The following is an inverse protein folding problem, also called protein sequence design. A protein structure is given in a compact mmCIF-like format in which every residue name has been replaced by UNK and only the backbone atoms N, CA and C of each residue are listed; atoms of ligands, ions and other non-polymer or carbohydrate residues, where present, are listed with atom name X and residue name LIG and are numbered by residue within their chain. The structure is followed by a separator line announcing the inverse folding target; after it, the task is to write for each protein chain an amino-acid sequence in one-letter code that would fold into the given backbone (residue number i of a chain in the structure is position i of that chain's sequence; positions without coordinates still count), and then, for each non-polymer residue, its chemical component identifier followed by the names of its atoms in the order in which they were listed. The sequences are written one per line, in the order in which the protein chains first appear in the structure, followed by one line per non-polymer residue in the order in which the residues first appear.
data_IF_861488548558
#
_entry.id   IF_861488548558
#
_cell.length_a   1.000
_cell.length_b   1.000
_cell.length_c   1.000
_cell.angle_alpha   90.00
_cell.angle_beta   90.00
_cell.angle_gamma   90.00
#
_symmetry.space_group_name_H-M   'P 1'
#
loop_
_entity.id
_entity.type
_entity.pdbx_description
1 polymer ?
#
# COMPACT_ATOMS: atom_id res chain seq x y z
N UNK A 1 12.87 12.32 6.40
CA UNK A 1 11.75 11.17 5.49
C UNK A 1 11.26 12.22 4.44
N UNK A 2 10.90 11.49 3.31
CA UNK A 2 10.72 11.71 1.79
C UNK A 2 9.30 12.65 2.36
N UNK A 3 9.02 13.89 1.57
CA UNK A 3 7.67 14.89 1.97
C UNK A 3 7.62 15.81 0.61
N UNK A 4 6.53 16.80 0.93
CA UNK A 4 6.39 17.53 0.09
C UNK A 4 7.63 18.54 0.75
N UNK A 5 7.75 19.18 1.91
CA UNK A 5 8.48 20.24 2.69
C UNK A 5 10.15 19.54 2.71
N UNK A 6 10.59 18.64 3.06
CA UNK A 6 12.17 18.23 2.90
C UNK A 6 12.59 17.91 1.93
N UNK A 7 11.69 17.56 0.50
CA UNK A 7 12.54 16.91 -0.68
C UNK A 7 11.34 17.64 -1.76
N UNK A 8 11.38 18.75 -2.12
CA UNK A 8 10.13 18.92 -2.93
C UNK A 8 10.17 18.65 -4.31
N UNK A 9 11.46 18.22 -4.82
CA UNK A 9 11.87 18.06 -6.24
C UNK A 9 11.49 16.16 -6.41
N UNK A 10 11.83 15.54 -5.62
CA UNK A 10 11.16 13.94 -5.33
C UNK A 10 9.52 14.04 -5.42
N UNK A 11 8.81 15.03 -4.99
CA UNK A 11 7.78 14.90 -4.92
C UNK A 11 7.02 15.42 -6.38
N UNK A 12 7.57 16.13 -7.25
CA UNK A 12 7.35 16.28 -8.58
C UNK A 12 7.04 15.05 -9.27
N UNK A 13 8.22 14.32 -9.13
CA UNK A 13 8.30 12.74 -9.58
C UNK A 13 7.34 12.08 -8.44
N UNK A 14 7.20 12.28 -7.37
CA UNK A 14 6.12 10.86 -6.33
C UNK A 14 5.67 11.66 -5.46
N UNK A 15 4.10 11.74 -6.37
CA UNK A 15 3.35 12.90 -5.74
C UNK A 15 2.79 12.23 -4.53
N UNK A 16 2.76 11.28 -3.67
CA UNK A 16 2.52 10.63 -3.06
C UNK A 16 3.23 9.92 -1.60
N UNK A 17 2.41 9.87 -0.41
CA UNK A 17 3.44 9.78 0.37
C UNK A 17 2.51 8.42 0.71
N UNK A 18 4.09 6.96 0.89
CA UNK A 18 3.70 5.46 1.68
C UNK A 18 3.64 5.83 3.01
N UNK A 19 2.75 5.19 3.70
CA UNK A 19 2.62 4.72 4.78
C UNK A 19 2.44 3.22 4.96
N UNK A 20 3.16 2.51 6.28
CA UNK A 20 3.08 1.04 6.25
C UNK A 20 2.71 0.52 7.77
N UNK A 21 2.08 1.35 8.63
CA UNK A 21 1.65 1.30 9.67
C UNK A 21 0.03 0.57 9.60
N UNK A 22 -0.27 -0.01 8.71
CA UNK A 22 -1.54 -1.09 8.79
C UNK A 22 -1.25 -2.24 9.48
N UNK A 23 -1.80 -2.23 10.99
CA UNK A 23 -2.07 -3.59 11.36
C UNK A 23 -3.42 -4.22 10.91
N UNK A 24 -2.96 -5.95 10.58
CA UNK A 24 -3.76 -6.90 10.35
C UNK A 24 -4.32 -7.51 11.49
N UNK A 25 -5.59 -7.66 11.59
CA UNK A 25 -5.95 -8.41 12.83
C UNK A 25 -5.90 -10.08 12.43
N UNK A 26 -5.62 -10.59 12.12
CA UNK A 26 -5.37 -11.52 11.41
C UNK A 26 -3.65 -12.14 11.72
N UNK A 27 -2.69 -11.14 11.40
CA UNK A 27 -0.98 -11.58 11.51
C UNK A 27 -0.21 -10.24 12.45
N UNK A 28 0.58 -10.86 12.94
CA UNK A 28 1.70 -10.29 14.39
C UNK A 28 2.76 -9.71 13.17
N UNK A 29 3.22 -8.61 12.49
CA UNK A 29 4.34 -8.15 11.92
C UNK A 29 4.10 -9.25 10.53
N UNK A 30 5.16 -10.03 10.28
CA UNK A 30 5.78 -11.07 9.21
C UNK A 30 5.17 -12.67 9.77
N UNK A 31 4.41 -12.71 10.92
CA UNK A 31 4.27 -13.76 11.46
C UNK A 31 2.82 -14.57 11.12
N UNK A 32 2.18 -16.04 11.55
CA UNK A 32 1.19 -16.43 11.01
C UNK A 32 0.49 -16.14 9.62
N UNK A 33 1.65 -16.04 8.72
CA UNK A 33 1.03 -15.88 7.44
C UNK A 33 0.75 -17.50 6.94
N UNK A 34 1.90 -18.56 7.64
CA UNK A 34 1.65 -19.91 7.13
C UNK A 34 0.46 -20.76 7.72
N UNK A 35 -0.22 -19.65 8.72
CA UNK A 35 -1.41 -20.42 9.20
C UNK A 35 -2.66 -20.14 8.22
N UNK A 36 -3.61 -21.58 7.64
CA UNK A 36 -4.59 -21.32 6.59
C UNK A 36 -5.30 -20.25 6.65
N UNK A 37 -6.04 -20.78 8.22
CA UNK A 37 -7.17 -20.30 7.96
C UNK A 37 -6.87 -18.37 8.12
N UNK A 38 -6.13 -18.25 8.49
CA UNK A 38 -5.53 -16.48 9.36
C UNK A 38 -5.54 -16.57 7.35
N UNK A 39 -4.57 -16.94 6.46
CA UNK A 39 -4.27 -16.63 5.45
C UNK A 39 -5.81 -16.26 4.67
N UNK A 40 -6.96 -17.28 5.10
CA UNK A 40 -8.15 -17.01 4.11
C UNK A 40 -8.82 -15.61 4.58
N UNK A 41 -8.21 -14.48 5.56
CA UNK A 41 -9.14 -13.78 5.83
C UNK A 41 -8.17 -12.40 4.97
N UNK A 42 -7.12 -12.61 4.94
CA UNK A 42 -6.72 -11.86 4.25
C UNK A 42 -5.41 -12.44 3.34
N UNK A 43 -6.17 -12.85 2.17
CA UNK A 43 -5.17 -13.63 1.11
C UNK A 43 -4.04 -12.84 0.48
N UNK A 44 -4.34 -11.53 0.30
CA UNK A 44 -3.32 -11.02 -1.03
C UNK A 44 -2.90 -9.38 -0.43
N UNK A 45 -1.94 -9.36 -0.78
CA UNK A 45 -0.18 -8.33 -0.52
C UNK A 45 -1.78 -6.95 -0.97
N UNK A 46 -2.41 -6.13 -0.49
CA UNK A 46 -2.80 -5.33 -0.30
C UNK A 46 -2.42 -3.71 -0.80
N UNK A 47 -2.66 -3.00 -0.91
CA UNK A 47 -2.47 -1.41 -0.98
C UNK A 47 -3.73 -0.55 -1.12
N UNK A 48 -3.90 -0.18 0.08
CA UNK A 48 -5.11 0.72 0.42
C UNK A 48 -4.83 2.43 -0.36
N UNK A 49 -5.79 3.21 -1.22
CA UNK A 49 -5.84 3.67 -1.98
C UNK A 49 -6.83 4.61 -1.93
N UNK A 50 -6.80 6.19 -1.60
CA UNK A 50 -8.16 6.72 -1.71
C UNK A 50 -8.85 6.56 -3.42
N UNK A 51 -10.40 6.62 -3.09
CA UNK A 51 -10.79 6.47 -4.69
C UNK A 51 -10.38 7.80 -5.44
N UNK A 52 -10.59 8.72 -4.78
CA UNK A 52 -9.98 10.02 -5.86
C UNK A 52 -8.28 9.90 -6.50
N UNK A 53 -8.14 9.43 -5.85
CA UNK A 53 -6.51 9.36 -6.24
C UNK A 53 -6.46 8.11 -6.97
N UNK A 54 -7.27 7.02 -6.97
CA UNK A 54 -7.15 5.63 -7.61
C UNK A 54 -7.97 6.52 -9.04
N UNK A 55 -9.01 6.77 -8.98
CA UNK A 55 -9.23 7.47 -10.46
C UNK A 55 -8.73 8.60 -11.04
N UNK A 56 -7.91 9.24 -10.72
CA UNK A 56 -6.75 10.41 -11.20
C UNK A 56 -5.36 9.20 -11.32
N UNK A 57 -5.47 8.38 -11.42
CA UNK A 57 -4.15 7.54 -11.85
C UNK A 57 -4.99 6.40 -12.30
N UNK A 58 -6.28 6.45 -12.86
CA UNK A 58 -6.97 5.33 -13.87
C UNK A 58 -6.66 3.61 -12.95
N UNK A 59 -6.71 3.30 -11.94
CA UNK A 59 -6.68 2.40 -10.94
C UNK A 59 -7.94 2.10 -10.07
N UNK A 60 -8.33 0.49 -10.45
CA UNK A 60 -9.66 0.30 -10.24
C UNK A 60 -9.38 -0.68 -9.32
N UNK A 61 -10.59 -1.09 -8.38
CA UNK A 61 -10.46 -2.22 -7.23
C UNK A 61 -10.13 -3.29 -7.54
N UNK A 62 -9.47 -3.87 -6.80
CA UNK A 62 -8.46 -4.85 -7.22
C UNK A 62 -7.07 -5.04 -8.31
N UNK A 63 -6.96 -3.91 -8.82
CA UNK A 63 -5.56 -4.12 -9.69
C UNK A 63 -4.67 -4.00 -9.03
N UNK A 64 -3.52 -4.96 -9.96
CA UNK A 64 -1.99 -5.03 -9.81
C UNK A 64 -1.68 -3.78 -10.04
N UNK A 65 -0.81 -3.39 -8.86
CA UNK A 65 -0.42 -1.90 -9.27
C UNK A 65 1.14 -1.63 -8.77
N UNK A 66 2.09 -1.15 -9.37
CA UNK A 66 3.40 -1.11 -8.49
C UNK A 66 3.41 0.31 -7.57
N UNK A 67 4.26 0.22 -6.59
CA UNK A 67 4.04 0.94 -5.85
C UNK A 67 5.89 1.12 -5.99
N UNK A 68 5.95 2.36 -6.24
CA UNK A 68 7.27 3.08 -6.70
C UNK A 68 8.25 4.50 -6.05
N UNK A 69 9.16 3.97 -5.53
CA UNK A 69 10.21 5.20 -5.03
C UNK A 69 11.01 4.96 -5.19
N UNK A 70 12.42 5.69 -4.76
CA UNK A 70 13.82 6.39 -5.10
C UNK A 70 14.49 4.66 -4.51
N UNK A 71 13.74 4.26 -3.56
CA UNK A 71 14.53 2.60 -3.04
C UNK A 71 14.23 1.64 -4.22
N UNK A 72 13.19 1.61 -5.24
CA UNK A 72 12.51 0.45 -5.47
C UNK A 72 11.70 0.34 -6.21
N UNK A 73 10.63 -0.67 -5.76
CA UNK A 73 9.05 -0.63 -6.07
C UNK A 73 8.96 -2.44 -6.10
N UNK A 74 7.20 -2.28 -5.55
CA UNK A 74 6.60 -3.53 -5.00
C UNK A 74 5.67 -3.56 -5.66
N UNK A 75 4.70 -5.00 -6.00
CA UNK A 75 3.95 -5.07 -6.46
C UNK A 75 2.45 -5.32 -5.43
N UNK A 76 1.45 -4.84 -5.72
CA UNK A 76 0.16 -4.86 -4.69
C UNK A 76 -1.22 -5.18 -5.22
N UNK A 77 -2.23 -5.41 -4.63
CA UNK A 77 -3.21 -5.02 -5.00
C UNK A 77 -4.05 -4.34 -4.71
N UNK A 78 -4.56 -3.25 -5.65
CA UNK A 78 -5.33 -2.18 -5.40
C UNK A 78 -6.71 -2.61 -4.30
N UNK A 79 -6.33 -1.73 -2.97
CA UNK A 79 -7.51 -1.63 -2.50
C UNK A 79 -8.69 -0.38 -2.29
N UNK A 80 -9.13 -0.28 -2.95
CA UNK A 80 -10.25 1.13 -2.59
C UNK A 80 -10.74 1.69 -1.30
N UNK A 81 -9.90 2.78 -0.83
CA UNK A 81 -10.94 3.11 0.58
C UNK A 81 -11.04 4.81 0.50
N UNK A 82 -11.55 4.83 1.41
CA UNK A 82 -12.27 6.54 1.67
C UNK A 82 -11.19 6.94 3.14
N UNK A 83 -11.02 5.89 3.66
CA UNK A 83 -10.03 6.07 4.96
C UNK A 83 -8.60 6.33 4.81
N UNK A 84 -7.99 6.21 3.89
CA UNK A 84 -6.65 6.68 3.81
C UNK A 84 -6.92 7.96 3.11
N UNK A 85 -5.70 8.87 3.52
CA UNK A 85 -6.23 10.36 2.83
C UNK A 85 -5.47 10.52 1.22
N UNK A 86 -6.14 11.42 0.77
CA UNK A 86 -5.82 11.36 -0.78
C UNK A 86 -4.22 11.43 -1.67
N UNK A 87 -3.26 12.07 -0.56
CA UNK A 87 -1.92 12.37 -0.84
C UNK A 87 -1.19 10.96 -0.09
N UNK A 88 -1.73 10.46 -0.23
CA UNK A 88 -1.36 8.86 1.08
C UNK A 88 -1.69 7.28 0.62
N UNK A 89 -0.66 6.06 0.69
CA UNK A 89 -1.04 5.02 0.33
C UNK A 89 -0.65 4.11 1.23
N UNK A 90 -1.38 3.35 1.37
CA UNK A 90 -1.28 2.56 2.87
C UNK A 90 -0.71 1.04 2.72
N UNK A 91 0.43 0.58 2.40
CA UNK A 91 0.58 -0.67 2.46
C UNK A 91 0.83 -1.54 3.78
N UNK A 92 0.49 -2.88 3.39
CA UNK A 92 1.08 -3.82 4.62
C UNK A 92 2.23 -4.08 4.64
N UNK A 93 2.48 -3.93 5.97
CA UNK A 93 4.03 -4.60 5.65
C UNK A 93 4.56 -5.80 6.60
N UNK A 94 5.66 -6.26 6.05
CA UNK A 94 6.11 -7.90 7.05
C UNK A 94 5.56 -8.93 5.64
N UNK A 95 5.03 -8.55 4.81
CA UNK A 95 4.48 -9.13 3.18
C UNK A 95 4.81 -10.49 2.84
N UNK A 96 4.91 -11.58 2.54
CA UNK A 96 5.81 -12.68 2.16
C UNK A 96 4.58 -13.87 2.16
N UNK A 97 5.25 -14.94 1.10
CA UNK A 97 4.67 -15.87 0.82
C UNK A 97 5.26 -16.95 1.47
N UNK A 98 4.78 -17.91 2.03
CA UNK A 98 5.49 -19.34 2.56
C UNK A 98 5.53 -20.26 1.23
#
# INVERSE_FOLDING_TARGET
MESPVSTPELWKEYPLILITGRRSAAFYHSEHRQIPWLREIEPEATVEIHPDTAKALGIEEGNWVWIEGVRGKIKRKAKLTPVVHPKTVMALHGWWYP
#
